data_IF_952501799709
#
_entry.id   IF_952501799709
#
_cell.length_a   1.000
_cell.length_b   1.000
_cell.length_c   1.000
_cell.angle_alpha   90.00
_cell.angle_beta   90.00
_cell.angle_gamma   90.00
#
_symmetry.space_group_name_H-M   'P 1'
#
loop_
_entity.id
_entity.type
_entity.pdbx_description
1 polymer ?
#
# COMPACT_ATOMS: atom_id res chain seq x y z
N UNK A 1 -19.72 15.34 -5.48
CA UNK A 1 -18.02 15.18 -6.11
C UNK A 1 -18.28 13.58 -6.47
N UNK A 2 -17.56 12.80 -7.48
CA UNK A 2 -17.05 11.13 -7.45
C UNK A 2 -16.39 11.13 -6.38
N UNK A 3 -16.77 10.19 -6.02
CA UNK A 3 -15.70 9.41 -4.79
C UNK A 3 -15.21 8.31 -5.75
N UNK A 4 -13.78 8.25 -5.44
CA UNK A 4 -12.60 7.41 -6.08
C UNK A 4 -11.81 6.49 -4.83
N UNK A 5 -11.65 5.75 -5.32
CA UNK A 5 -10.78 4.45 -4.20
C UNK A 5 -9.46 4.46 -5.11
N UNK A 6 -8.27 4.40 -4.56
CA UNK A 6 -7.12 3.82 -4.93
C UNK A 6 -6.34 3.10 -4.37
N UNK A 7 -6.65 1.64 -4.87
CA UNK A 7 -5.80 0.50 -4.16
C UNK A 7 -4.83 0.45 -4.51
N UNK A 8 -3.47 0.56 -3.37
CA UNK A 8 -2.16 0.33 -4.02
C UNK A 8 -1.77 -0.60 -2.78
N UNK A 9 -0.12 -1.48 -3.22
CA UNK A 9 0.29 -2.32 -2.77
C UNK A 9 1.87 -2.08 -3.43
N UNK A 10 2.84 -2.65 -2.70
CA UNK A 10 4.34 -2.39 -2.70
C UNK A 10 4.79 -3.68 -2.68
N UNK A 11 5.69 -4.35 -3.41
CA UNK A 11 7.00 -5.06 -2.90
C UNK A 11 8.01 -4.11 -2.39
N UNK A 12 8.97 -4.87 -1.63
CA UNK A 12 9.70 -4.22 -0.83
C UNK A 12 10.95 -4.58 -0.85
N UNK A 13 11.92 -3.91 -0.43
CA UNK A 13 13.63 -4.47 -0.66
C UNK A 13 13.76 -4.95 0.55
N UNK A 14 13.11 -4.76 1.99
CA UNK A 14 12.65 -5.17 3.30
C UNK A 14 11.86 -4.72 4.26
N UNK A 15 11.70 -5.24 5.63
CA UNK A 15 11.15 -4.29 6.74
C UNK A 15 11.16 -3.33 7.21
N UNK A 16 11.27 -2.00 7.43
CA UNK A 16 11.52 -1.45 8.69
C UNK A 16 12.27 -1.65 9.90
N UNK A 17 13.57 -1.16 9.99
CA UNK A 17 14.12 -1.67 11.22
C UNK A 17 13.57 -1.24 12.71
N UNK A 18 12.90 0.21 12.78
CA UNK A 18 12.24 0.71 13.76
C UNK A 18 10.93 1.47 13.59
N UNK A 19 9.95 1.56 13.17
CA UNK A 19 8.95 2.09 12.82
C UNK A 19 8.76 4.02 13.26
N UNK A 20 9.64 3.83 14.59
CA UNK A 20 9.82 5.46 15.50
C UNK A 20 10.96 6.25 14.96
N UNK A 21 11.68 6.17 13.83
CA UNK A 21 12.40 7.09 13.14
C UNK A 21 12.01 7.45 11.50
N UNK A 22 12.43 9.09 12.03
CA UNK A 22 11.93 9.90 10.64
C UNK A 22 12.40 9.30 9.33
N UNK A 23 12.13 9.37 7.80
CA UNK A 23 12.10 9.49 7.04
C UNK A 23 13.69 9.37 6.09
N UNK A 24 13.97 10.56 6.91
CA UNK A 24 15.50 10.78 6.87
C UNK A 24 16.58 9.71 7.43
N UNK A 25 16.14 8.87 7.82
CA UNK A 25 17.27 7.39 8.36
C UNK A 25 17.29 6.65 7.17
N UNK A 26 18.19 6.50 6.70
CA UNK A 26 18.37 6.53 5.36
C UNK A 26 18.23 4.84 5.25
N UNK A 27 18.96 4.07 6.08
CA UNK A 27 18.87 2.68 6.32
C UNK A 27 18.18 2.01 7.37
N UNK A 28 17.24 2.61 7.69
CA UNK A 28 15.66 2.03 8.72
C UNK A 28 14.47 1.60 7.49
N UNK A 29 14.30 2.79 7.03
CA UNK A 29 12.82 2.44 5.93
C UNK A 29 13.94 1.43 4.44
N UNK A 30 12.52 0.88 4.38
CA UNK A 30 12.47 -0.14 2.76
C UNK A 30 12.30 0.78 1.99
N UNK A 31 13.01 0.77 0.35
CA UNK A 31 12.05 1.24 -0.83
C UNK A 31 11.47 -0.06 -1.06
N UNK A 32 10.26 0.48 -2.13
CA UNK A 32 9.90 -0.06 -3.15
C UNK A 32 10.54 -0.83 -4.51
N UNK A 33 10.20 -2.01 -4.57
CA UNK A 33 11.10 -2.49 -5.63
C UNK A 33 10.16 -2.39 -7.01
N UNK A 34 8.67 -2.81 -6.44
CA UNK A 34 7.47 -2.79 -7.30
C UNK A 34 6.53 -1.62 -6.54
N UNK A 35 5.46 -0.89 -7.22
CA UNK A 35 4.32 -0.19 -6.89
C UNK A 35 3.24 -0.63 -7.31
N UNK A 36 1.82 -0.86 -7.20
CA UNK A 36 0.87 -0.87 -8.12
C UNK A 36 -0.11 -0.43 -7.10
N UNK A 37 -0.72 0.49 -8.35
CA UNK A 37 -2.13 1.17 -8.22
C UNK A 37 -3.29 0.81 -9.06
N UNK A 38 -4.32 0.64 -8.66
CA UNK A 38 -5.80 0.34 -9.13
C UNK A 38 -7.23 1.64 -8.76
N UNK A 39 -7.02 2.22 -9.63
CA UNK A 39 -8.19 3.88 -9.06
C UNK A 39 -9.37 3.11 -9.86
N UNK A 40 -10.66 2.95 -8.96
CA UNK A 40 -12.10 2.61 -8.88
C UNK A 40 -13.06 4.13 -8.32
N UNK A 41 -13.99 4.08 -9.43
CA UNK A 41 -14.82 4.84 -9.07
C UNK A 41 -15.92 4.24 -8.21
N UNK A 42 -16.73 5.46 -7.66
CA UNK A 42 -18.11 4.58 -6.66
C UNK A 42 -18.85 3.24 -6.61
N UNK A 43 -18.61 2.99 -8.20
CA UNK A 43 -19.74 2.37 -8.41
C UNK A 43 -18.47 0.97 -8.71
N UNK A 44 -17.28 1.48 -8.56
CA UNK A 44 -16.47 -0.09 -8.72
C UNK A 44 -16.24 -0.79 -9.83
N UNK A 45 -16.38 0.65 -11.19
CA UNK A 45 -15.84 0.90 -12.66
C UNK A 45 -14.19 1.15 -12.03
N UNK A 46 -13.16 0.10 -12.87
CA UNK A 46 -11.58 0.24 -13.04
C UNK A 46 -11.89 1.78 -13.87
N UNK A 47 -10.75 2.67 -13.43
CA UNK A 47 -10.78 3.98 -14.33
C UNK A 47 -9.42 4.04 -14.97
N UNK A 48 -8.21 3.48 -13.73
CA UNK A 48 -7.33 3.58 -14.31
C UNK A 48 -6.23 2.51 -13.42
N UNK A 49 -5.22 1.99 -14.05
CA UNK A 49 -4.21 1.34 -13.59
C UNK A 49 -3.05 1.23 -13.73
N UNK A 50 -1.60 1.31 -12.94
CA UNK A 50 -0.46 1.33 -12.95
C UNK A 50 0.32 0.51 -12.36
N UNK A 51 1.04 -0.09 -12.82
CA UNK A 51 2.28 -1.37 -12.41
C UNK A 51 3.73 -1.05 -13.03
N UNK A 52 4.62 -0.68 -11.81
CA UNK A 52 5.90 -0.31 -11.95
C UNK A 52 6.83 -0.89 -11.58
N UNK A 53 8.26 -1.48 -11.80
CA UNK A 53 9.14 -2.01 -10.84
C UNK A 53 9.81 -0.93 -11.12
N UNK A 54 10.84 -0.58 -9.69
CA UNK A 54 11.80 0.31 -9.67
C UNK A 54 12.76 -0.11 -9.55
N UNK A 55 14.20 0.99 -10.68
CA UNK A 55 15.00 0.42 -9.88
C UNK A 55 16.24 1.57 -9.81
N UNK A 56 16.68 1.73 -8.59
CA UNK A 56 17.73 3.04 -8.45
C UNK A 56 18.93 1.83 -8.25
N UNK A 57 20.42 2.94 -7.86
CA UNK A 57 21.58 2.14 -7.52
C UNK A 57 21.59 1.49 -6.25
N UNK A 58 20.84 2.29 -5.63
CA UNK A 58 21.07 2.20 -3.88
C UNK A 58 19.97 1.24 -3.48
N UNK A 59 18.96 0.46 -3.82
CA UNK A 59 18.33 -0.43 -3.89
C UNK A 59 19.32 -1.70 -2.74
N UNK A 60 19.18 -1.91 -1.60
CA UNK A 60 19.63 -2.86 -1.08
C UNK A 60 18.26 -4.62 -0.80
N UNK A 61 17.94 -5.24 -2.06
CA UNK A 61 16.67 -6.38 -1.23
C UNK A 61 17.50 -6.92 -0.58
N UNK A 62 17.16 -7.41 0.96
CA UNK A 62 17.06 -8.41 2.37
C UNK A 62 17.23 -9.84 1.21
N UNK A 63 18.39 -10.81 1.39
CA UNK A 63 17.55 -12.32 1.40
C UNK A 63 15.89 -12.61 1.68
N UNK A 64 15.32 -11.94 2.56
CA UNK A 64 14.01 -12.36 3.11
C UNK A 64 13.16 -11.89 2.32
N UNK A 65 13.12 -10.51 1.57
CA UNK A 65 12.30 -10.19 0.37
C UNK A 65 12.22 -10.62 -1.11
N UNK A 66 13.35 -11.40 -1.26
CA UNK A 66 13.71 -11.96 -2.25
C UNK A 66 13.29 -12.92 -2.47
N UNK A 67 13.46 -13.98 -1.17
CA UNK A 67 12.20 -15.09 -1.47
C UNK A 67 10.99 -14.97 -1.05
N UNK A 68 10.36 -13.68 -0.88
CA UNK A 68 8.99 -13.75 -0.27
C UNK A 68 8.67 -12.82 -2.16
N UNK A 69 9.19 -12.18 -2.45
CA UNK A 69 8.54 -11.79 -4.03
C UNK A 69 9.34 -12.30 -5.22
N UNK A 70 10.53 -12.88 -5.08
CA UNK A 70 11.11 -13.37 -6.22
C UNK A 70 12.44 -12.18 -6.98
N UNK A 71 11.49 -10.79 -6.82
CA UNK A 71 12.25 -9.86 -7.77
C UNK A 71 13.86 -9.81 -7.58
N UNK A 72 14.49 -9.71 -8.83
CA UNK A 72 15.70 -9.93 -8.69
C UNK A 72 16.65 -8.51 -9.19
N UNK A 73 17.65 -8.36 -8.29
CA UNK A 73 18.44 -6.88 -8.90
C UNK A 73 18.57 -6.88 -10.47
N UNK A 74 18.74 -8.21 -11.14
CA UNK A 74 19.15 -8.12 -12.50
C UNK A 74 17.56 -8.12 -13.77
N UNK A 75 16.83 -8.66 -12.82
CA UNK A 75 15.10 -8.22 -13.41
C UNK A 75 15.19 -6.73 -13.65
N UNK A 76 15.13 -5.97 -12.46
CA UNK A 76 15.36 -4.35 -11.83
C UNK A 76 15.84 -3.90 -13.28
N UNK A 77 17.18 -4.40 -12.94
CA UNK A 77 17.73 -3.51 -14.27
C UNK A 77 17.54 -3.77 -15.56
N UNK A 78 16.81 -4.08 -16.23
CA UNK A 78 16.18 -4.87 -17.55
C UNK A 78 15.03 -3.90 -17.13
N UNK A 79 13.92 -4.02 -16.35
CA UNK A 79 12.69 -3.63 -16.64
C UNK A 79 12.09 -2.50 -15.39
N UNK A 80 12.86 -1.83 -14.45
CA UNK A 80 12.99 -0.87 -13.49
C UNK A 80 12.72 0.11 -14.23
N UNK A 81 11.97 1.13 -13.43
CA UNK A 81 12.29 2.65 -13.70
C UNK A 81 12.69 3.01 -12.59
N UNK A 82 12.87 4.44 -12.94
CA UNK A 82 13.58 5.36 -11.88
C UNK A 82 12.04 5.98 -10.69
N UNK A 83 12.86 5.44 -9.78
CA UNK A 83 11.98 5.99 -8.37
C UNK A 83 11.26 7.32 -8.69
N UNK A 84 11.86 8.60 -9.01
CA UNK A 84 11.04 9.99 -9.45
C UNK A 84 10.03 9.43 -10.32
N UNK A 85 10.41 9.23 -11.47
CA UNK A 85 9.46 9.03 -12.44
C UNK A 85 8.16 7.81 -12.08
N UNK A 86 7.78 7.19 -11.15
CA UNK A 86 6.64 6.40 -10.73
C UNK A 86 6.12 7.22 -9.88
N UNK A 87 7.03 7.59 -8.51
CA UNK A 87 6.90 8.60 -8.11
C UNK A 87 5.66 9.56 -8.26
N UNK A 88 6.29 10.35 -9.05
CA UNK A 88 5.32 11.45 -9.85
C UNK A 88 4.12 11.45 -10.31
N UNK A 89 4.10 9.92 -10.77
CA UNK A 89 2.92 9.16 -11.84
C UNK A 89 1.86 9.21 -10.68
N UNK A 90 2.26 8.49 -9.22
CA UNK A 90 1.31 8.06 -8.23
C UNK A 90 0.93 9.04 -7.80
N UNK A 91 1.89 10.80 -7.43
CA UNK A 91 1.69 12.12 -6.87
C UNK A 91 0.10 12.37 -8.20
N UNK A 92 0.69 12.47 -9.41
CA UNK A 92 -0.32 13.02 -10.07
C UNK A 92 -1.59 12.83 -10.20
N UNK A 93 -1.81 11.46 -9.79
CA UNK A 93 -3.04 10.35 -9.76
C UNK A 93 -4.04 10.53 -7.89
N UNK A 94 -3.38 10.76 -7.89
CA UNK A 94 -3.34 11.10 -6.11
C UNK A 94 -4.15 12.62 -6.11
N UNK A 95 -3.24 13.60 -6.80
CA UNK A 95 -3.60 15.04 -6.97
C UNK A 95 -5.20 15.21 -7.70
N UNK A 96 -5.23 14.27 -8.79
CA UNK A 96 -6.08 14.37 -9.50
C UNK A 96 -7.28 13.99 -9.60
N UNK A 97 -7.35 12.63 -8.34
CA UNK A 97 -8.70 11.79 -8.56
C UNK A 97 -8.85 12.35 -7.06
N UNK A 98 -7.88 12.78 -6.11
CA UNK A 98 -8.12 12.55 -4.34
C UNK A 98 -9.03 11.81 -3.45
N UNK A 99 -8.41 10.30 -4.24
CA UNK A 99 -9.35 9.24 -3.70
C UNK A 99 -9.11 8.83 -1.86
N UNK A 100 -10.01 8.10 -1.79
CA UNK A 100 -9.69 7.25 -0.64
C UNK A 100 -8.81 6.27 -0.75
N UNK A 101 -7.34 6.04 -0.08
CA UNK A 101 -6.06 5.49 -0.36
C UNK A 101 -6.88 4.38 0.48
N UNK A 102 -6.34 2.88 0.00
CA UNK A 102 -6.24 1.67 0.82
C UNK A 102 -5.78 0.63 0.21
N UNK A 103 -5.27 -0.10 1.39
CA UNK A 103 -4.49 -1.46 1.04
C UNK A 103 -4.89 -2.53 2.01
N UNK A 104 -3.85 -3.52 2.03
CA UNK A 104 -3.90 -5.00 2.86
C UNK A 104 -2.86 -4.40 3.64
N UNK A 105 -2.64 -3.62 5.30
CA UNK A 105 -1.86 -3.04 5.42
C UNK A 105 -1.06 -1.70 5.12
N UNK A 106 -2.29 -0.73 4.62
CA UNK A 106 -1.96 0.86 4.30
C UNK A 106 -0.74 1.29 4.91
N UNK A 107 -0.64 1.07 6.45
CA UNK A 107 0.30 1.72 6.73
C UNK A 107 1.80 1.60 6.64
N UNK A 108 1.91 0.57 6.22
CA UNK A 108 3.63 -0.12 5.66
C UNK A 108 3.53 0.63 4.17
N UNK A 109 2.67 0.82 3.92
CA UNK A 109 2.61 1.19 1.95
C UNK A 109 3.31 2.45 1.91
N UNK A 110 2.26 3.20 3.14
CA UNK A 110 2.54 4.84 2.82
C UNK A 110 3.99 4.97 3.70
N UNK A 111 4.16 4.00 4.89
CA UNK A 111 5.78 4.65 5.09
C UNK A 111 6.49 4.22 4.30
N UNK A 112 6.56 3.22 3.73
CA UNK A 112 7.60 3.07 2.35
C UNK A 112 7.81 4.13 1.63
N UNK A 113 6.38 3.92 0.95
CA UNK A 113 6.75 5.11 -0.14
C UNK A 113 6.90 6.58 0.23
N UNK A 114 6.58 7.14 1.53
CA UNK A 114 6.64 8.28 1.98
C UNK A 114 8.44 8.20 2.11
N UNK A 115 9.10 7.31 2.49
CA UNK A 115 10.40 7.22 2.86
C UNK A 115 11.79 7.38 0.98
N UNK A 116 10.61 6.55 0.15
CA UNK A 116 10.95 7.01 -0.95
C UNK A 116 10.66 8.05 -1.73
N UNK A 117 9.32 9.01 -1.22
CA UNK A 117 9.26 9.98 -1.78
C UNK A 117 10.37 11.16 -1.16
N UNK A 118 10.71 11.04 0.14
CA UNK A 118 11.53 11.22 0.86
C UNK A 118 13.49 11.45 0.28
N UNK A 119 13.62 10.38 -0.12
CA UNK A 119 14.51 9.92 -1.04
C UNK A 119 14.73 10.71 -1.96
N UNK A 120 13.63 10.64 -3.03
CA UNK A 120 13.70 11.38 -4.19
C UNK A 120 13.57 12.58 -4.33
N UNK A 121 14.11 13.12 -3.23
CA UNK A 121 13.37 14.83 -2.80
C UNK A 121 11.94 15.51 -3.67
N UNK A 122 10.93 14.83 -3.30
CA UNK A 122 9.53 14.81 -3.76
C UNK A 122 8.77 15.27 -2.62
N UNK A 123 7.66 16.13 -3.27
CA UNK A 123 6.60 16.51 -1.91
C UNK A 123 5.72 15.23 -1.97
N UNK A 124 5.91 14.55 -0.48
CA UNK A 124 4.79 14.03 -0.37
C UNK A 124 3.17 13.76 -0.40
N UNK A 125 2.21 13.39 -1.33
CA UNK A 125 0.99 13.29 -1.96
C UNK A 125 -0.11 13.11 -0.47
N UNK A 126 0.77 12.13 0.33
CA UNK A 126 -0.16 11.54 1.34
C UNK A 126 -0.81 12.26 2.48
N UNK A 127 0.01 13.76 2.61
CA UNK A 127 -0.05 14.66 3.62
C UNK A 127 -1.39 14.63 4.16
N UNK A 128 -1.99 14.97 3.08
CA UNK A 128 -3.76 15.47 2.97
C UNK A 128 -4.74 14.16 2.55
N UNK A 129 -4.08 13.08 2.30
CA UNK A 129 -4.78 11.81 1.76
C UNK A 129 -5.77 11.20 3.10
N UNK A 130 -7.08 10.25 2.57
CA UNK A 130 -7.37 9.60 3.28
C UNK A 130 -7.23 8.69 3.58
N UNK A 131 -7.20 7.50 4.06
CA UNK A 131 -6.97 5.84 4.07
C UNK A 131 -7.70 5.22 4.99
N UNK A 132 -7.85 4.22 4.01
CA UNK A 132 -8.58 3.08 4.73
C UNK A 132 -7.63 1.65 4.15
N UNK A 133 -7.71 0.67 5.28
CA UNK A 133 -7.30 -0.54 5.58
C UNK A 133 -8.13 -2.12 6.02
N UNK A 134 -8.11 -2.79 4.77
CA UNK A 134 -8.79 -4.09 4.66
C UNK A 134 -8.20 -4.89 5.84
N UNK A 135 -6.80 -5.04 6.14
CA UNK A 135 -6.44 -5.98 7.19
C UNK A 135 -7.22 -5.30 8.45
N UNK A 136 -7.07 -3.94 9.12
CA UNK A 136 -7.66 -3.26 10.01
C UNK A 136 -9.01 -4.10 9.92
N UNK A 137 -9.69 -3.73 8.93
CA UNK A 137 -11.47 -3.73 9.36
C UNK A 137 -11.20 -5.65 9.42
N UNK A 138 -10.60 -6.63 8.68
CA UNK A 138 -10.51 -8.12 9.12
C UNK A 138 -10.37 -8.54 10.27
N UNK A 139 -9.90 -7.19 11.13
CA UNK A 139 -10.19 -8.22 12.60
C UNK A 139 -11.20 -8.09 13.79
N UNK A 140 -12.54 -7.99 12.92
CA UNK A 140 -13.84 -7.87 13.06
C UNK A 140 -14.16 -9.57 12.85
N UNK A 141 -13.86 -10.52 12.02
CA UNK A 141 -13.81 -11.59 11.28
C UNK A 141 -12.82 -12.55 11.96
N UNK A 142 -11.58 -12.50 13.12
CA UNK A 142 -10.89 -12.78 13.31
C UNK A 142 -11.51 -13.68 15.07
N UNK A 143 -11.56 -14.48 14.79
CA UNK A 143 -12.19 -15.77 16.20
C UNK A 143 -10.69 -16.61 17.01
N UNK A 144 -9.85 -16.46 16.09
CA UNK A 144 -8.44 -16.78 16.73
C UNK A 144 -8.05 -15.95 17.85
N UNK A 145 -7.64 -16.26 18.65
CA UNK A 145 -7.13 -15.13 19.82
C UNK A 145 -5.07 -14.88 19.87
N UNK A 146 -5.11 -16.02 18.82
CA UNK A 146 -3.72 -15.84 18.38
C UNK A 146 -2.89 -15.44 17.02
N UNK A 147 -4.34 -14.34 16.69
CA UNK A 147 -4.18 -13.32 15.31
C UNK A 147 -4.97 -12.12 15.38
N UNK A 148 -4.40 -11.47 15.58
CA UNK A 148 -5.21 -9.74 15.49
C UNK A 148 -6.02 -9.11 14.49
N UNK A 149 -5.52 -10.03 13.10
CA UNK A 149 -6.46 -9.73 12.21
C UNK A 149 -6.12 -10.66 10.57
N UNK A 150 -6.51 -10.78 9.67
CA UNK A 150 -6.15 -11.69 8.52
C UNK A 150 -5.28 -11.48 7.63
N UNK A 151 -4.58 -11.99 7.36
CA UNK A 151 -3.56 -11.78 6.57
C UNK A 151 -4.71 -11.65 4.62
N UNK A 152 -4.04 -10.94 4.20
CA UNK A 152 -4.41 -11.16 2.71
C UNK A 152 -4.86 -12.48 2.15
N UNK A 153 -4.41 -13.22 1.75
CA UNK A 153 -5.27 -14.68 1.24
C UNK A 153 -6.46 -15.32 2.13
N UNK A 154 -6.12 -14.88 3.40
CA UNK A 154 -7.18 -15.33 4.85
C UNK A 154 -8.19 -14.59 4.20
N UNK A 155 -8.51 -13.33 4.45
CA UNK A 155 -9.74 -12.16 3.98
C UNK A 155 -10.38 -12.97 2.85
N UNK A 156 -9.48 -13.23 1.86
CA UNK A 156 -10.33 -13.13 0.44
C UNK A 156 -10.54 -14.78 0.66
N UNK A 157 -9.64 -15.91 0.76
CA UNK A 157 -10.48 -17.04 1.25
C UNK A 157 -12.19 -16.96 1.93
N UNK A 158 -11.80 -16.02 3.17
CA UNK A 158 -13.28 -16.28 3.84
C UNK A 158 -14.03 -15.13 3.12
N UNK A 159 -14.07 -14.21 2.17
CA UNK A 159 -14.74 -13.51 1.59
C UNK A 159 -15.55 -14.57 0.70
N UNK A 160 -14.90 -15.06 -0.39
CA UNK A 160 -14.98 -15.82 -1.49
C UNK A 160 -14.99 -16.98 -1.59
N UNK A 161 -14.70 -18.01 -0.40
CA UNK A 161 -13.93 -19.83 -0.41
C UNK A 161 -13.29 -19.94 -1.27
N UNK A 162 -12.45 -19.32 -1.86
CA UNK A 162 -11.64 -19.02 -2.78
C UNK A 162 -10.37 -19.01 -2.77
N UNK A 163 -9.15 -19.71 -3.32
CA UNK A 163 -7.25 -19.64 -2.68
C UNK A 163 -7.04 -18.45 -3.52
N UNK A 164 -5.84 -17.52 -2.64
CA UNK A 164 -5.49 -16.85 -3.61
C UNK A 164 -4.25 -17.36 -4.52
N UNK A 165 -4.42 -17.24 -5.72
CA UNK A 165 -2.98 -17.19 -6.07
C UNK A 165 -2.11 -16.35 -6.46
N UNK A 166 -0.97 -16.40 -7.15
CA UNK A 166 0.51 -15.50 -7.16
C UNK A 166 0.68 -14.49 -6.06
N UNK A 167 0.61 -15.02 -4.92
CA UNK A 167 0.91 -14.07 -3.21
C UNK A 167 2.40 -13.32 -4.02
N UNK A 168 2.43 -11.87 -3.22
CA UNK A 168 3.75 -11.27 -3.34
C UNK A 168 3.83 -10.81 -5.13
N UNK A 169 3.06 -9.92 -5.39
CA UNK A 169 2.74 -9.66 -6.58
C UNK A 169 2.00 -7.92 -6.26
N UNK A 170 2.23 -6.93 -6.64
CA UNK A 170 1.56 -5.90 -5.85
C UNK A 170 0.23 -5.77 -6.34
N UNK A 171 0.49 -6.35 -8.05
CA UNK A 171 -0.90 -5.76 -8.43
C UNK A 171 -1.93 -6.84 -8.27
N UNK A 172 -1.38 -7.68 -8.50
CA UNK A 172 -2.31 -8.74 -8.01
C UNK A 172 -2.84 -8.41 -6.71
N UNK A 173 -2.03 -8.06 -5.46
CA UNK A 173 -2.33 -8.11 -4.34
C UNK A 173 -3.10 -6.39 -4.07
N UNK A 174 -2.81 -5.32 -4.83
CA UNK A 174 -3.76 -4.02 -5.13
C UNK A 174 -5.09 -5.21 -5.87
N UNK A 175 -5.43 -5.95 -6.74
CA UNK A 175 -6.52 -5.97 -7.27
C UNK A 175 -7.41 -6.92 -6.11
N UNK A 176 -7.05 -7.87 -5.81
CA UNK A 176 -7.48 -8.70 -4.61
C UNK A 176 -8.06 -7.81 -3.41
N UNK A 177 -7.24 -6.73 -2.72
CA UNK A 177 -7.53 -6.12 -2.28
C UNK A 177 -8.79 -5.27 -2.29
N UNK A 178 -8.79 -4.94 -3.79
CA UNK A 178 -9.84 -3.88 -3.95
C UNK A 178 -11.32 -4.72 -4.24
N UNK A 179 -11.24 -6.11 -4.30
CA UNK A 179 -12.01 -7.05 -4.41
C UNK A 179 -12.71 -7.40 -3.04
N UNK A 180 -11.66 -7.38 -2.17
CA UNK A 180 -12.02 -7.77 -0.70
C UNK A 180 -12.68 -6.55 -0.17
N UNK A 181 -12.79 -5.43 -0.23
CA UNK A 181 -12.90 -4.15 0.32
C UNK A 181 -14.61 -3.90 -0.79
N UNK A 182 -14.45 -3.96 -1.82
CA UNK A 182 -16.00 -4.18 -2.06
C UNK A 182 -16.72 -4.79 -1.92
N UNK A 183 -16.27 -6.31 -1.66
CA UNK A 183 -17.46 -7.27 -1.37
C UNK A 183 -18.00 -6.91 0.14
N UNK A 184 -16.57 -6.80 1.04
CA UNK A 184 -17.42 -6.07 2.66
C UNK A 184 -18.24 -4.65 2.71
N UNK A 185 -17.75 -4.65 1.51
CA UNK A 185 -19.08 -3.15 1.17
C UNK A 185 -20.44 -3.56 0.89
N UNK A 186 -20.56 -4.34 -0.32
CA UNK A 186 -21.51 -5.23 -0.87
C UNK A 186 -22.38 -5.54 0.65
N UNK A 187 -22.07 -5.99 1.32
CA UNK A 187 -22.64 -6.72 2.52
C UNK A 187 -22.99 -6.04 3.38
N UNK A 188 -22.55 -4.76 3.20
CA UNK A 188 -23.21 -3.97 4.15
C UNK A 188 -22.38 -3.94 5.15
N UNK A 189 -21.04 -4.34 5.30
CA UNK A 189 -20.50 -4.41 6.89
C UNK A 189 -19.10 -3.46 7.18
N UNK A 190 -18.77 -2.11 6.03
CA UNK A 190 -18.33 -1.28 6.06
C UNK A 190 -19.11 -0.17 6.51
N UNK A 191 -19.15 0.69 8.01
CA UNK A 191 -20.15 1.26 8.72
C UNK A 191 -19.24 2.81 8.26
N UNK A 192 -19.80 3.90 8.68
CA UNK A 192 -19.59 5.14 8.75
C UNK A 192 -17.67 5.57 9.38
N UNK A 193 -18.39 4.86 10.59
CA UNK A 193 -17.53 5.12 11.79
C UNK A 193 -16.15 4.17 11.32
N UNK A 194 -16.53 3.21 10.33
CA UNK A 194 -15.06 2.17 10.29
C UNK A 194 -14.21 3.01 9.61
N UNK A 195 -14.17 3.46 8.57
CA UNK A 195 -14.22 4.77 7.94
C UNK A 195 -13.04 5.46 8.42
N UNK A 196 -13.66 6.39 9.65
CA UNK A 196 -13.14 7.09 10.40
C UNK A 196 -12.09 6.80 11.28
N UNK A 197 -12.69 5.56 12.13
CA UNK A 197 -11.63 4.97 13.09
C UNK A 197 -10.21 4.38 12.30
N UNK A 198 -10.54 3.73 11.25
CA UNK A 198 -9.60 3.35 10.57
C UNK A 198 -8.72 4.31 10.13
N UNK A 199 -9.33 5.22 9.67
CA UNK A 199 -8.57 6.28 8.86
C UNK A 199 -7.26 7.07 9.73
N UNK A 200 -8.14 7.15 11.08
CA UNK A 200 -7.19 7.94 12.49
C UNK A 200 -6.35 6.82 13.07
N UNK A 201 -6.25 5.51 13.17
CA UNK A 201 -5.51 4.46 13.44
C UNK A 201 -4.44 4.74 12.37
N UNK A 202 -4.53 4.57 11.18
CA UNK A 202 -3.36 4.57 10.40
C UNK A 202 -2.79 6.32 10.65
N UNK A 203 -3.38 7.73 10.72
CA UNK A 203 -2.75 8.59 10.55
C UNK A 203 -1.88 9.06 11.83
N UNK A 204 -2.67 8.37 12.80
CA UNK A 204 -1.46 8.15 14.02
C UNK A 204 0.04 7.64 14.37
N UNK A 205 -0.04 6.68 12.82
CA UNK A 205 1.07 5.74 13.09
C UNK A 205 1.66 6.62 12.03
N UNK A 206 1.12 7.33 10.91
CA UNK A 206 2.18 7.78 10.35
C UNK A 206 2.76 9.57 10.48
N UNK A 207 3.26 9.47 11.46
CA UNK A 207 4.02 10.56 12.64
C UNK A 207 5.17 11.52 11.98
N UNK A 208 5.60 10.77 10.81
CA UNK A 208 6.60 11.59 10.18
C UNK A 208 6.20 12.30 9.02
N UNK A 209 4.76 12.17 8.03
CA UNK A 209 4.56 12.75 7.55
C UNK A 209 3.94 14.29 7.30
N UNK A 210 3.60 14.78 8.99
CA UNK A 210 3.18 16.16 9.01
C UNK A 210 4.84 16.65 9.28
N UNK A 211 5.95 15.98 10.13
CA UNK A 211 7.05 16.64 10.79
C UNK A 211 7.97 17.28 8.87
N UNK A 212 8.03 18.41 8.68
CA UNK A 212 9.12 19.44 8.15
C UNK A 212 10.47 19.02 8.43
N UNK A 213 10.89 18.39 7.91
CA UNK A 213 12.52 18.15 8.30
C UNK A 213 13.17 19.49 9.46
N UNK A 214 13.39 18.87 10.76
CA UNK A 214 14.19 20.04 11.31
C UNK A 214 15.66 19.19 10.69
#
# INVERSE_FOLDING_TARGET
MKTYFLFIDTETTGIPKRWSLPYSEKDNWPSAVQVAWVIYDENAQEIKRENFYIFNEDLKISSKSLKIHGITKEFLSKNGQERTLVLEKLSTDIKEFQPLITGHFTEFDIHTLSADFYRANLKNPFLQSHFYCTMLKSKEYVVNPEADYFKLPKLYEFLFNEKMEHLHNAMIDAEITAKCFFEIRKRGEISEADFQNIHQKIESGLKFLTHKMK
#
